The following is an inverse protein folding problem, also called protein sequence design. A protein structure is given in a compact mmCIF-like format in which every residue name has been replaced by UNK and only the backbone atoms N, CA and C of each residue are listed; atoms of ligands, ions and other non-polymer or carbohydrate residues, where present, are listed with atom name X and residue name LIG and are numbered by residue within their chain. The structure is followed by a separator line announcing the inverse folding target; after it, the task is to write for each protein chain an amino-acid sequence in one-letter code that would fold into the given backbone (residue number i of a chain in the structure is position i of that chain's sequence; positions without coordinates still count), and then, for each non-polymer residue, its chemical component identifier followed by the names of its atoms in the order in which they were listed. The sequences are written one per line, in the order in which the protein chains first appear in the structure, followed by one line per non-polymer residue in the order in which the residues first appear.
data_IF_102015967860
#
_entry.id   IF_102015967860
#
_cell.length_a   1.000
_cell.length_b   1.000
_cell.length_c   1.000
_cell.angle_alpha   90.00
_cell.angle_beta   90.00
_cell.angle_gamma   90.00
#
_symmetry.space_group_name_H-M   'P 1'
#
loop_
_entity.id
_entity.type
_entity.pdbx_description
1 polymer ?
#
# COMPACT_ATOMS: atom_id res chain seq x y z
N UNK A 1 25.69 -30.72 -21.81
CA UNK A 1 26.29 -30.50 -20.82
C UNK A 1 27.23 -31.20 -19.86
N UNK A 2 27.36 -32.34 -20.37
CA UNK A 2 28.74 -33.36 -19.34
C UNK A 2 29.85 -33.01 -20.54
N UNK A 3 30.34 -32.78 -21.41
CA UNK A 3 31.53 -32.39 -22.18
C UNK A 3 31.73 -30.65 -21.49
N UNK A 4 31.14 -29.63 -21.17
CA UNK A 4 31.28 -28.31 -20.69
C UNK A 4 31.53 -28.34 -19.46
N UNK A 5 30.91 -29.37 -18.49
CA UNK A 5 31.26 -29.65 -17.27
C UNK A 5 32.92 -30.23 -17.04
N UNK A 6 32.94 -31.43 -17.95
CA UNK A 6 34.41 -31.60 -17.81
C UNK A 6 35.48 -30.34 -18.36
N UNK A 7 35.06 -29.88 -19.13
CA UNK A 7 36.15 -29.21 -19.83
C UNK A 7 36.19 -27.78 -18.37
N UNK A 8 35.33 -27.71 -18.31
CA UNK A 8 35.43 -26.41 -16.47
C UNK A 8 36.45 -27.33 -15.39
N UNK A 9 35.94 -28.47 -15.22
CA UNK A 9 36.77 -29.19 -13.79
C UNK A 9 37.89 -29.36 -14.33
N UNK A 10 38.56 -29.80 -15.34
CA UNK A 10 39.61 -30.12 -16.50
C UNK A 10 40.85 -28.54 -15.87
N UNK A 11 39.90 -27.48 -15.93
CA UNK A 11 40.78 -26.70 -16.28
C UNK A 11 41.51 -26.19 -14.91
N UNK A 12 42.56 -25.14 -15.33
CA UNK A 12 43.54 -24.84 -14.12
C UNK A 12 42.69 -24.20 -13.11
N UNK A 13 43.39 -24.32 -11.75
CA UNK A 13 42.20 -23.68 -10.18
C UNK A 13 42.27 -22.33 -10.62
N UNK A 14 43.08 -21.51 -11.37
CA UNK A 14 43.03 -20.43 -11.50
C UNK A 14 41.83 -19.93 -12.37
N UNK A 15 41.41 -20.61 -13.18
CA UNK A 15 40.31 -20.51 -14.17
C UNK A 15 38.94 -20.29 -13.96
N UNK A 16 39.18 -21.85 -13.11
CA UNK A 16 37.72 -21.90 -12.29
C UNK A 16 37.38 -21.32 -11.30
N UNK A 17 38.65 -20.79 -10.18
CA UNK A 17 38.34 -19.34 -9.61
C UNK A 17 37.79 -18.21 -10.35
N UNK A 18 38.44 -17.66 -11.52
CA UNK A 18 37.85 -16.68 -12.13
C UNK A 18 36.49 -16.82 -12.71
N UNK A 19 36.33 -17.60 -13.25
CA UNK A 19 34.69 -18.29 -13.73
C UNK A 19 34.01 -18.02 -12.71
N UNK A 20 34.10 -18.96 -11.00
CA UNK A 20 33.34 -18.61 -9.83
C UNK A 20 33.71 -17.21 -9.38
N UNK A 21 33.83 -16.28 -9.55
CA UNK A 21 33.80 -14.86 -9.37
C UNK A 21 33.10 -14.40 -10.23
N UNK A 22 33.20 -14.25 -11.28
CA UNK A 22 32.29 -14.19 -12.70
C UNK A 22 31.13 -14.33 -12.37
N UNK A 23 30.50 -15.29 -11.98
CA UNK A 23 29.58 -15.75 -11.76
C UNK A 23 28.59 -15.03 -10.77
N UNK A 24 29.55 -15.16 -9.20
CA UNK A 24 29.45 -14.82 -8.39
C UNK A 24 28.80 -12.84 -8.70
N UNK A 25 29.53 -12.36 -9.39
CA UNK A 25 29.65 -11.05 -9.79
C UNK A 25 28.21 -10.71 -10.56
N UNK A 26 27.73 -11.87 -11.22
CA UNK A 26 26.94 -11.31 -12.43
C UNK A 26 25.88 -11.89 -11.63
N UNK A 27 25.34 -12.76 -10.81
CA UNK A 27 24.63 -13.03 -9.51
C UNK A 27 24.14 -11.76 -8.74
N UNK A 28 25.39 -11.20 -7.99
CA UNK A 28 25.53 -9.71 -7.61
C UNK A 28 24.42 -8.69 -8.38
N UNK A 29 25.22 -8.38 -9.90
CA UNK A 29 24.41 -7.43 -10.62
C UNK A 29 22.76 -7.71 -10.75
N UNK A 30 22.67 -9.28 -10.86
CA UNK A 30 20.93 -9.26 -11.13
C UNK A 30 20.53 -8.96 -9.87
N UNK A 31 21.00 -9.31 -8.85
CA UNK A 31 20.52 -8.94 -7.67
C UNK A 31 20.47 -7.28 -6.97
N UNK A 32 21.28 -6.47 -7.22
CA UNK A 32 21.26 -5.21 -7.76
C UNK A 32 20.34 -4.83 -8.06
N UNK A 33 20.16 -5.23 -9.30
CA UNK A 33 19.32 -4.26 -10.40
C UNK A 33 17.61 -4.79 -9.88
N UNK A 34 17.56 -6.11 -9.51
CA UNK A 34 16.27 -6.42 -9.06
C UNK A 34 15.73 -5.69 -7.67
N UNK A 35 16.50 -5.87 -6.59
CA UNK A 35 16.55 -4.44 -5.33
C UNK A 35 16.20 -3.19 -6.01
N UNK A 36 17.14 -2.86 -7.19
CA UNK A 36 16.58 -1.28 -7.37
C UNK A 36 15.61 -1.03 -7.79
N UNK A 37 15.17 -1.71 -8.59
CA UNK A 37 13.53 -2.34 -9.43
C UNK A 37 12.67 -1.97 -8.54
N UNK A 38 12.54 -3.04 -7.14
CA UNK A 38 11.53 -3.30 -5.98
C UNK A 38 11.64 -1.80 -5.20
N UNK A 39 12.70 -1.72 -4.99
CA UNK A 39 12.83 -0.02 -4.04
C UNK A 39 12.08 1.23 -4.92
N UNK A 40 12.48 1.12 -6.02
CA UNK A 40 11.68 2.38 -6.72
C UNK A 40 10.06 1.82 -6.44
N UNK A 41 9.69 0.86 -6.96
CA UNK A 41 7.90 0.39 -6.87
C UNK A 41 7.94 0.64 -5.32
N UNK A 42 8.12 0.33 -4.28
CA UNK A 42 8.14 0.49 -3.08
C UNK A 42 7.87 2.01 -2.57
N UNK A 43 8.61 2.92 -3.37
CA UNK A 43 8.04 4.36 -2.90
C UNK A 43 6.92 4.86 -3.53
N UNK A 44 6.87 4.76 -5.04
CA UNK A 44 5.55 4.66 -5.36
C UNK A 44 4.33 4.22 -4.90
N UNK A 45 4.10 2.67 -4.76
CA UNK A 45 3.20 2.14 -4.09
C UNK A 45 3.19 2.60 -2.28
N UNK A 46 4.43 3.32 -1.64
CA UNK A 46 4.55 3.86 -0.63
C UNK A 46 3.81 5.31 -0.66
N UNK A 47 3.82 6.20 -1.75
CA UNK A 47 2.83 7.34 -1.91
C UNK A 47 1.63 7.07 -2.05
N UNK A 48 1.15 6.08 -3.34
CA UNK A 48 0.02 5.83 -3.15
C UNK A 48 -0.87 5.47 -1.96
N UNK A 49 -0.41 4.50 -1.39
CA UNK A 49 -0.89 3.66 -0.22
C UNK A 49 -1.11 5.42 0.67
N UNK A 50 -0.28 6.32 0.72
CA UNK A 50 -0.24 7.56 1.72
C UNK A 50 -1.55 8.49 1.72
N UNK A 51 -1.63 8.78 -0.11
CA UNK A 51 -2.97 9.29 -1.12
C UNK A 51 -4.02 8.55 -0.56
N UNK A 52 -4.18 7.13 -0.47
CA UNK A 52 -5.35 6.55 -0.05
C UNK A 52 -5.76 6.34 1.35
N UNK A 53 -5.12 6.20 1.94
CA UNK A 53 -5.10 6.87 3.83
C UNK A 53 -5.60 8.19 3.93
N UNK A 54 -4.92 9.27 3.24
CA UNK A 54 -5.21 10.11 3.02
C UNK A 54 -7.00 10.66 2.97
N UNK A 55 -7.07 10.48 1.69
CA UNK A 55 -8.39 10.16 0.89
C UNK A 55 -9.53 9.51 1.98
N UNK A 56 -9.01 8.33 2.82
CA UNK A 56 -10.06 7.38 3.82
C UNK A 56 -9.90 8.09 4.31
N UNK A 57 -9.20 8.94 5.58
CA UNK A 57 -9.13 10.08 6.30
C UNK A 57 -9.93 10.95 6.27
N UNK A 58 -9.96 11.98 5.15
CA UNK A 58 -10.41 12.74 4.76
C UNK A 58 -12.10 12.63 4.30
N UNK A 59 -12.49 11.14 3.97
CA UNK A 59 -13.85 11.02 3.81
C UNK A 59 -14.37 10.67 4.91
N UNK A 60 -14.12 9.82 5.95
CA UNK A 60 -14.55 9.77 7.01
C UNK A 60 -14.51 11.07 8.00
N UNK A 61 -13.23 11.91 8.17
CA UNK A 61 -13.68 13.21 8.68
C UNK A 61 -15.02 14.15 8.51
N UNK A 62 -15.11 14.19 7.26
CA UNK A 62 -15.94 15.36 6.30
C UNK A 62 -17.29 14.31 6.58
N UNK A 63 -17.45 13.32 5.96
CA UNK A 63 -18.81 12.70 6.28
C UNK A 63 -19.53 12.14 7.44
N UNK A 64 -18.64 11.98 8.63
CA UNK A 64 -18.65 11.58 10.08
C UNK A 64 -19.74 12.68 10.38
N UNK A 65 -19.40 14.11 10.09
CA UNK A 65 -20.23 15.34 11.00
C UNK A 65 -21.42 15.61 9.70
N UNK A 66 -21.01 15.01 8.43
CA UNK A 66 -22.87 15.15 8.16
C UNK A 66 -23.68 14.08 7.92
N UNK A 67 -24.88 13.95 7.21
CA UNK A 67 -26.01 13.06 7.91
C UNK A 67 -25.81 12.18 7.05
N UNK A 68 -24.39 11.46 6.29
CA UNK A 68 -24.67 10.58 5.08
C UNK A 68 -23.54 9.35 5.72
N UNK A 69 -23.60 9.25 6.88
CA UNK A 69 -23.22 8.40 7.73
C UNK A 69 -23.38 6.77 6.98
N UNK A 70 -24.52 6.79 6.84
CA UNK A 70 -24.88 5.27 5.70
C UNK A 70 -24.00 5.09 4.17
N UNK A 71 -23.42 6.07 3.75
CA UNK A 71 -23.25 6.21 2.47
C UNK A 71 -21.55 5.96 2.65
N UNK A 72 -21.09 6.16 4.24
CA UNK A 72 -19.15 6.18 4.15
C UNK A 72 -19.89 4.82 4.70
N UNK A 73 -20.44 3.96 5.15
CA UNK A 73 -20.63 2.16 6.32
C UNK A 73 -20.29 2.05 3.97
N UNK A 74 -21.30 2.08 3.66
CA UNK A 74 -22.19 1.48 2.42
C UNK A 74 -20.05 1.34 1.21
N UNK A 75 -19.77 3.08 0.95
CA UNK A 75 -18.72 3.22 0.60
C UNK A 75 -17.15 2.12 1.13
N UNK A 76 -16.95 2.18 2.25
CA UNK A 76 -16.38 1.43 3.18
C UNK A 76 -16.36 -0.15 3.09
N UNK A 77 -17.15 -0.87 3.31
CA UNK A 77 -17.65 -2.20 2.95
C UNK A 77 -17.35 -2.42 1.06
N UNK A 78 -18.06 -1.68 0.21
CA UNK A 78 -17.83 -1.95 -1.02
C UNK A 78 -16.06 -1.98 -0.98
N UNK A 79 -15.34 -1.02 -0.71
CA UNK A 79 -14.05 -0.79 -0.89
C UNK A 79 -13.39 -1.91 -0.35
N UNK A 80 -13.43 -2.65 1.23
CA UNK A 80 -13.43 -3.88 1.84
C UNK A 80 -13.61 -4.92 0.84
N UNK A 81 -14.35 -5.51 1.00
CA UNK A 81 -15.31 -6.35 -0.02
C UNK A 81 -14.23 -6.26 -1.65
N UNK A 82 -14.24 -5.12 -2.14
CA UNK A 82 -13.42 -5.27 -3.31
C UNK A 82 -11.76 -5.69 -2.91
N UNK A 83 -11.36 -5.53 -2.42
CA UNK A 83 -9.83 -5.63 -1.45
C UNK A 83 -9.58 -7.54 -1.55
N UNK A 84 -10.99 -7.87 -0.58
CA UNK A 84 -10.98 -9.32 0.05
C UNK A 84 -11.66 -10.32 -1.32
N UNK A 85 -12.31 -9.71 -2.28
CA UNK A 85 -12.14 -10.14 -4.02
C UNK A 85 -10.96 -10.64 -4.37
N UNK A 86 -10.06 -9.45 -4.62
CA UNK A 86 -8.82 -9.16 -5.11
C UNK A 86 -7.84 -10.35 -4.77
N UNK A 87 -7.67 -10.58 -3.02
CA UNK A 87 -7.25 -11.63 -2.39
C UNK A 87 -7.42 -12.72 -2.62
N UNK A 88 -8.67 -12.94 -2.91
CA UNK A 88 -9.28 -14.05 -3.27
C UNK A 88 -9.02 -14.81 -4.97
N UNK A 89 -8.78 -13.99 -5.65
CA UNK A 89 -7.86 -14.32 -7.08
C UNK A 89 -6.69 -14.83 -6.98
N UNK A 90 -5.92 -13.82 -6.24
CA UNK A 90 -4.51 -13.83 -5.78
C UNK A 90 -4.36 -15.59 -5.31
N UNK A 91 -5.32 -16.17 -4.09
CA UNK A 91 -5.32 -17.19 -3.88
C UNK A 91 -5.76 -18.26 -4.46
N UNK A 92 -6.41 -18.12 -5.31
CA UNK A 92 -7.56 -19.04 -6.45
C UNK A 92 -6.11 -19.54 -7.37
N UNK A 93 -5.43 -18.15 -8.04
CA UNK A 93 -4.22 -18.35 -9.22
C UNK A 93 -3.15 -19.03 -8.48
N UNK A 94 -2.63 -18.65 -6.51
CA UNK A 94 -1.47 -19.49 -5.87
C UNK A 94 -1.97 -20.78 -6.13
N UNK A 95 -3.84 -21.54 -6.01
CA UNK A 95 -3.67 -22.66 -5.70
C UNK A 95 -3.40 -23.25 -7.42
N UNK A 96 -3.70 -23.17 -8.63
CA UNK A 96 -3.61 -23.34 -9.92
C UNK A 96 -2.58 -23.25 -10.25
N UNK A 97 -1.63 -22.47 -9.94
CA UNK A 97 -0.37 -22.66 -10.32
C UNK A 97 0.64 -23.35 -9.58
N UNK A 98 0.35 -24.19 -8.58
CA UNK A 98 1.11 -24.86 -7.57
C UNK A 98 1.22 -26.10 -8.22
N UNK A 99 0.77 -26.57 -9.20
CA UNK A 99 1.26 -27.56 -9.89
C UNK A 99 2.46 -27.56 -10.70
N UNK A 100 2.70 -26.20 -11.14
CA UNK A 100 3.81 -26.18 -11.90
C UNK A 100 4.40 -25.49 -11.46
N UNK A 101 4.65 -24.93 -10.26
CA UNK A 101 5.52 -23.94 -9.48
C UNK A 101 5.12 -24.27 -7.74
N UNK A 102 5.98 -25.26 -7.44
CA UNK A 102 5.33 -25.06 -5.89
C UNK A 102 5.69 -24.23 -4.79
N UNK A 103 6.76 -22.94 -5.18
CA UNK A 103 6.38 -21.45 -4.54
C UNK A 103 4.77 -20.55 -5.04
N UNK A 104 4.53 -21.34 -5.90
CA UNK A 104 2.99 -21.00 -6.23
C UNK A 104 1.76 -20.73 -5.29
N UNK A 105 2.15 -21.51 -4.34
CA UNK A 105 0.92 -21.43 -3.36
C UNK A 105 0.85 -20.77 -2.10
N UNK A 106 1.90 -20.45 -1.79
CA UNK A 106 2.77 -19.48 -1.26
C UNK A 106 2.69 -18.19 -1.26
N UNK A 107 3.25 -17.94 -2.84
CA UNK A 107 3.28 -16.74 -3.14
C UNK A 107 1.12 -16.17 -3.11
N UNK A 108 0.45 -16.98 -3.55
CA UNK A 108 -0.63 -16.77 -3.63
C UNK A 108 -1.30 -16.74 -2.36
N UNK A 109 -0.88 -16.79 -1.11
CA UNK A 109 -1.11 -16.60 0.33
C UNK A 109 -0.59 -15.71 0.80
N UNK A 110 0.40 -15.18 0.38
CA UNK A 110 0.88 -13.84 1.07
C UNK A 110 0.34 -12.83 0.30
N UNK A 111 -0.04 -12.47 -1.10
CA UNK A 111 -1.13 -12.24 -1.93
C UNK A 111 -2.03 -11.91 -1.11
N UNK A 112 -3.14 -12.91 -0.95
CA UNK A 112 -4.43 -13.01 0.20
C UNK A 112 -3.84 -12.41 1.18
N UNK A 113 -2.86 -12.36 2.21
CA UNK A 113 -2.64 -11.70 3.28
C UNK A 113 -2.69 -10.00 3.27
N UNK A 114 -1.75 -9.82 2.06
CA UNK A 114 -1.55 -8.49 1.86
C UNK A 114 -3.22 -7.71 1.38
N UNK A 115 -4.15 -8.50 0.29
CA UNK A 115 -5.31 -7.70 0.46
C UNK A 115 -6.49 -7.83 1.58
N UNK A 116 -6.34 -9.09 2.95
CA UNK A 116 -7.33 -9.21 3.73
C UNK A 116 -6.36 -7.73 4.43
N UNK A 117 -5.28 -7.84 4.95
CA UNK A 117 -4.81 -6.83 5.62
C UNK A 117 -5.40 -4.90 4.90
N UNK A 118 -5.23 -5.46 3.86
CA UNK A 118 -5.93 -4.21 3.17
C UNK A 118 -7.30 -3.92 3.07
N UNK A 119 -8.20 -4.88 3.39
CA UNK A 119 -9.47 -4.68 3.42
C UNK A 119 -10.31 -4.59 4.55
N UNK A 120 -9.07 -5.00 6.01
CA UNK A 120 -9.25 -4.51 7.29
C UNK A 120 -9.38 -3.28 7.63
N UNK A 121 -7.88 -2.57 7.02
CA UNK A 121 -7.86 -1.16 7.25
C UNK A 121 -9.02 -0.49 6.89
N UNK A 122 -9.75 -0.71 5.66
CA UNK A 122 -11.16 0.10 5.59
C UNK A 122 -12.27 0.03 6.05
N UNK A 123 -12.41 -1.16 7.14
CA UNK A 123 -13.29 -1.48 7.75
C UNK A 123 -13.22 -1.08 9.98
N UNK A 124 -11.51 -0.50 9.68
CA UNK A 124 -11.26 0.54 10.59
C UNK A 124 -11.72 1.85 10.81
N UNK A 125 -12.43 2.09 11.56
CA UNK A 125 -12.48 3.50 11.95
C UNK A 125 -11.20 4.49 12.21
N UNK A 126 -11.27 5.46 11.24
CA UNK A 126 -10.38 6.61 12.28
C UNK A 126 -10.51 6.81 13.20
N UNK A 127 -11.58 7.47 13.89
CA UNK A 127 -12.01 8.15 15.06
C UNK A 127 -12.66 7.41 16.24
N UNK A 128 -11.93 6.21 16.19
CA UNK A 128 -12.47 5.24 17.59
C UNK A 128 -11.75 5.86 19.17
N UNK A 129 -12.88 7.10 19.48
CA UNK A 129 -11.98 6.99 20.74
C UNK A 129 -11.12 8.70 21.12
N UNK A 130 -11.08 9.29 20.01
CA UNK A 130 -10.60 10.93 20.64
C UNK A 130 -11.74 12.08 20.68
N UNK A 131 -11.93 12.63 21.83
CA UNK A 131 -12.41 14.01 21.91
C UNK A 131 -11.70 15.13 21.56
N UNK A 132 -11.43 14.69 19.72
CA UNK A 132 -11.07 15.51 18.89
C UNK A 132 -12.48 17.13 18.98
N UNK A 133 -12.14 18.38 19.43
CA UNK A 133 -12.96 19.57 19.30
C UNK A 133 -13.07 20.21 17.72
N UNK A 134 -14.23 19.88 17.28
CA UNK A 134 -14.94 20.89 16.23
C UNK A 134 -13.83 21.35 15.07
N UNK A 135 -13.29 22.49 16.11
CA UNK A 135 -12.56 23.12 15.29
C UNK A 135 -11.15 22.82 14.95
N UNK A 136 -10.33 21.54 15.98
CA UNK A 136 -9.31 20.90 15.00
C UNK A 136 -9.35 19.81 14.75
N UNK A 137 -10.62 18.96 14.34
CA UNK A 137 -11.06 18.60 12.79
C UNK A 137 -11.37 19.04 12.17
N UNK A 138 -11.77 20.03 11.61
CA UNK A 138 -11.93 20.91 10.59
C UNK A 138 -10.36 21.54 9.94
N UNK A 139 -9.18 21.89 11.01
CA UNK A 139 -8.39 22.53 10.64
C UNK A 139 -7.46 21.06 10.36
N UNK A 140 -7.75 19.60 10.80
CA UNK A 140 -7.62 18.38 10.06
C UNK A 140 -8.05 18.44 8.79
N UNK A 141 -8.88 18.57 8.54
CA UNK A 141 -9.76 18.15 7.22
C UNK A 141 -8.65 19.41 6.08
N UNK A 142 -8.74 20.51 6.48
CA UNK A 142 -8.07 21.82 5.80
C UNK A 142 -6.73 21.30 5.47
N UNK A 143 -5.78 20.57 6.59
CA UNK A 143 -4.53 20.35 6.26
C UNK A 143 -4.36 18.77 5.13
N UNK A 144 -5.71 17.86 4.77
CA UNK A 144 -5.63 16.87 4.43
C UNK A 144 -6.16 17.63 2.87
N UNK A 145 -6.99 18.13 2.61
CA UNK A 145 -7.10 18.92 1.44
C UNK A 145 -6.27 19.13 0.81
N UNK A 146 -5.48 20.42 1.83
CA UNK A 146 -4.17 21.20 1.37
C UNK A 146 -3.24 19.98 0.26
N UNK A 147 -3.07 18.79 1.37
CA UNK A 147 -1.71 17.68 1.04
C UNK A 147 -3.02 17.01 -0.62
N UNK A 148 -3.91 16.45 -0.32
CA UNK A 148 -4.44 15.63 -1.06
C UNK A 148 -4.80 16.61 -2.83
N UNK A 149 -5.08 17.82 -2.74
CA UNK A 149 -5.83 18.61 -3.81
C UNK A 149 -5.22 19.54 -3.94
N UNK A 150 -4.08 20.04 -3.44
CA UNK A 150 -3.08 21.06 -3.33
C UNK A 150 -3.58 22.93 -3.11
N UNK A 151 -5.76 23.00 -2.57
CA UNK A 151 -6.28 24.12 -2.62
C UNK A 151 -7.49 23.71 -1.07
N UNK A 152 -7.76 24.41 -0.33
CA UNK A 152 -8.65 23.92 0.34
C UNK A 152 -10.01 24.82 -0.04
N UNK A 153 -11.19 23.54 0.05
CA UNK A 153 -12.31 23.67 -0.47
C UNK A 153 -12.99 24.75 0.35
N UNK A 154 -13.98 25.91 -0.07
CA UNK A 154 -14.64 26.98 0.53
C UNK A 154 -15.58 26.04 1.48
N UNK A 155 -16.71 24.91 1.35
CA UNK A 155 -17.18 24.68 2.26
C UNK A 155 -16.39 25.03 3.94
N UNK A 156 -15.09 23.33 3.81
CA UNK A 156 -14.20 23.80 4.48
C UNK A 156 -13.75 25.17 5.50
N UNK A 157 -13.56 25.91 4.71
CA UNK A 157 -13.29 27.62 4.67
C UNK A 157 -14.17 28.55 5.46
N UNK A 158 -15.60 28.37 5.10
CA UNK A 158 -17.01 28.73 5.66
C UNK A 158 -17.38 27.79 7.18
N UNK A 159 -17.15 26.63 7.22
CA UNK A 159 -16.95 26.03 8.48
C UNK A 159 -15.57 26.55 9.80
N UNK A 160 -15.07 27.06 9.09
CA UNK A 160 -13.46 27.41 9.92
C UNK A 160 -13.71 28.77 10.55
N UNK A 161 -14.66 29.79 9.87
CA UNK A 161 -14.60 31.07 9.84
C UNK A 161 -15.83 31.07 10.89
N UNK A 162 -17.22 29.88 10.90
CA UNK A 162 -18.06 29.78 11.59
C UNK A 162 -17.52 29.52 13.15
N UNK A 163 -16.58 28.49 13.13
CA UNK A 163 -15.89 27.89 14.41
C UNK A 163 -14.95 29.17 15.38
N UNK A 164 -14.46 29.89 14.53
CA UNK A 164 -13.67 31.08 14.76
C UNK A 164 -14.22 32.15 15.53
N UNK A 165 -15.82 32.10 14.67
CA UNK A 165 -16.13 33.57 15.09
C UNK A 165 -17.32 33.13 16.49
N UNK A 166 -17.39 32.06 16.26
CA UNK A 166 -18.37 31.13 17.53
C UNK A 166 -17.56 31.43 18.79
N UNK A 167 -16.13 31.40 18.68
CA UNK A 167 -15.26 31.17 20.17
C UNK A 167 -14.89 32.34 20.44
N UNK A 168 -14.92 33.64 19.72
CA UNK A 168 -14.98 35.08 19.89
C UNK A 168 -15.97 35.67 20.81
N UNK A 169 -17.37 34.76 20.69
CA UNK A 169 -18.74 35.26 21.03
C UNK A 169 -18.61 34.70 22.67
N UNK A 170 -18.03 33.74 23.24
CA UNK A 170 -18.02 33.43 24.76
C UNK A 170 -16.82 34.00 25.12
#
# INVERSE_FOLDING_TARGET
MDAIFKLITDSHVIIQGALGSALFWLILVIGQYLFSFIGTKITFANAAYKKETLYREYMQRKLTKGDMRHEIISMSMYQALSYLLRGFVFLGLGFIMSEFIPLSNSIGGLGFLFYLFRALGWLKPFYVGARETDLELWKRIEEIEQELFGSVNDDTKDKLNELANSKQKN
#
